data_IF_378821326113
#
_entry.id   IF_378821326113
#
_cell.length_a   1.000
_cell.length_b   1.000
_cell.length_c   1.000
_cell.angle_alpha   90.00
_cell.angle_beta   90.00
_cell.angle_gamma   90.00
#
_symmetry.space_group_name_H-M   'P 1'
#
loop_
_entity.id
_entity.type
_entity.pdbx_description
1 polymer ?
#
# COMPACT_ATOMS: atom_id res chain seq x y z
N UNK A 1 -23.06 9.41 10.86
CA UNK A 1 -23.53 8.23 11.47
C UNK A 1 -24.41 8.05 9.50
N UNK A 2 -25.23 9.46 9.36
CA UNK A 2 -26.33 8.84 8.34
C UNK A 2 -25.32 8.40 6.95
N UNK A 3 -24.38 8.34 6.36
CA UNK A 3 -23.57 7.96 5.20
C UNK A 3 -24.00 7.00 5.06
N UNK A 4 -23.54 6.22 5.35
CA UNK A 4 -23.56 4.50 6.10
C UNK A 4 -24.79 4.05 5.52
N UNK A 5 -25.82 4.62 5.81
CA UNK A 5 -26.95 3.85 6.14
C UNK A 5 -28.05 4.17 4.73
N UNK A 6 -27.22 5.10 3.90
CA UNK A 6 -28.03 5.73 2.20
C UNK A 6 -27.47 4.51 1.76
N UNK A 7 -26.20 3.80 2.09
CA UNK A 7 -26.09 3.11 0.63
C UNK A 7 -26.36 1.49 0.72
N UNK A 8 -27.55 1.34 1.65
CA UNK A 8 -27.92 -0.11 2.07
C UNK A 8 -29.08 -0.29 1.44
N UNK A 9 -29.80 0.83 0.19
CA UNK A 9 -30.87 0.66 -0.40
C UNK A 9 -30.58 0.77 -1.70
N UNK A 10 -29.79 -0.79 -2.16
CA UNK A 10 -29.14 -0.58 -3.85
C UNK A 10 -28.40 -1.88 -3.94
N UNK A 11 -28.02 -2.59 -2.67
CA UNK A 11 -26.85 -4.06 -2.33
C UNK A 11 -27.35 -4.92 -1.21
N UNK A 12 -27.44 -6.13 -1.25
CA UNK A 12 -27.18 -7.30 -0.93
C UNK A 12 -26.60 -7.06 0.60
N UNK A 13 -26.66 -6.91 1.41
CA UNK A 13 -26.11 -6.62 2.80
C UNK A 13 -24.60 -8.00 3.20
N UNK A 14 -23.56 -7.68 2.41
CA UNK A 14 -22.32 -8.31 2.92
C UNK A 14 -22.64 -8.81 4.22
N UNK A 15 -22.39 -10.24 4.66
CA UNK A 15 -22.35 -10.60 5.87
C UNK A 15 -20.82 -10.16 6.55
N UNK A 16 -20.95 -9.73 7.69
CA UNK A 16 -19.68 -9.58 8.52
C UNK A 16 -18.48 -10.22 8.21
N UNK A 17 -17.73 -10.25 7.63
CA UNK A 17 -16.45 -11.72 7.76
C UNK A 17 -16.20 -11.87 8.66
N UNK A 18 -15.89 -11.53 10.02
CA UNK A 18 -15.39 -11.81 11.35
C UNK A 18 -13.93 -11.32 11.01
N UNK A 19 -13.13 -10.83 9.47
CA UNK A 19 -11.61 -10.35 9.68
C UNK A 19 -11.42 -9.04 9.62
N UNK A 20 -10.41 -8.50 10.41
CA UNK A 20 -10.42 -6.84 10.60
C UNK A 20 -9.81 -6.38 9.67
N UNK A 21 -10.59 -5.18 9.69
CA UNK A 21 -10.12 -4.09 8.48
C UNK A 21 -9.08 -3.65 8.38
N UNK A 22 -8.32 -3.92 7.68
CA UNK A 22 -6.65 -2.93 7.82
C UNK A 22 -6.33 -1.66 6.98
N UNK A 23 -5.66 -0.99 7.30
CA UNK A 23 -5.09 -0.23 6.21
C UNK A 23 -3.76 -0.96 6.05
N UNK A 24 -3.53 -0.96 4.99
CA UNK A 24 -2.08 -1.46 4.34
C UNK A 24 -0.99 -0.71 4.40
N UNK A 25 -0.67 0.37 4.56
CA UNK A 25 0.15 1.40 4.04
C UNK A 25 0.09 3.02 4.62
N UNK A 26 0.87 3.12 5.42
CA UNK A 26 0.72 4.39 6.83
C UNK A 26 2.09 4.70 6.92
N UNK A 27 2.23 5.70 7.07
CA UNK A 27 3.19 6.08 8.09
C UNK A 27 2.95 6.89 9.33
N UNK A 28 4.34 7.11 10.40
CA UNK A 28 4.50 7.85 11.32
C UNK A 28 4.62 9.26 10.90
N UNK A 29 5.48 9.75 10.28
CA UNK A 29 5.43 10.80 9.64
C UNK A 29 5.68 11.21 7.95
N UNK A 30 5.20 11.97 7.24
CA UNK A 30 5.37 12.34 5.48
C UNK A 30 5.57 13.76 5.42
N UNK A 31 6.83 13.54 4.27
CA UNK A 31 6.61 14.95 3.90
C UNK A 31 5.65 15.67 2.64
N UNK A 32 5.22 16.48 2.70
CA UNK A 32 4.55 17.19 1.82
C UNK A 32 5.08 18.22 0.99
N UNK A 33 4.44 17.95 -0.39
CA UNK A 33 5.23 19.05 -1.17
C UNK A 33 3.90 19.53 -1.90
N UNK A 34 3.24 20.47 -1.02
CA UNK A 34 2.04 20.84 -1.55
C UNK A 34 2.63 22.55 -2.10
N UNK A 35 3.78 23.27 -1.65
CA UNK A 35 4.48 23.67 -2.24
C UNK A 35 6.55 23.21 -1.96
N UNK A 36 6.81 23.28 -3.42
CA UNK A 36 8.31 22.40 -3.69
C UNK A 36 9.55 23.35 -3.04
N UNK A 37 8.75 24.60 -2.77
CA UNK A 37 10.09 25.82 -1.70
C UNK A 37 9.94 25.19 -0.53
N UNK A 38 9.04 24.76 -0.01
CA UNK A 38 8.60 24.91 1.38
C UNK A 38 8.16 23.79 1.61
N UNK A 39 8.62 22.61 1.81
CA UNK A 39 7.97 21.32 2.32
C UNK A 39 7.57 21.25 3.45
N UNK A 40 6.97 20.63 4.24
CA UNK A 40 6.27 20.73 4.97
C UNK A 40 6.21 19.27 5.70
N UNK A 41 6.72 18.83 7.06
CA UNK A 41 6.70 17.44 7.23
C UNK A 41 5.66 17.35 8.44
N UNK A 42 4.68 16.65 8.40
CA UNK A 42 3.39 16.17 9.16
C UNK A 42 3.88 15.07 9.83
N UNK A 43 3.86 14.63 11.42
CA UNK A 43 3.99 13.72 12.29
C UNK A 43 2.63 13.53 13.30
N UNK A 44 2.71 12.14 13.16
CA UNK A 44 1.69 12.31 14.78
C UNK A 44 1.83 10.81 15.63
N UNK A 45 1.08 11.54 17.01
CA UNK A 45 1.64 10.71 17.70
C UNK A 45 0.42 9.67 17.62
N UNK A 46 0.97 8.03 18.47
CA UNK A 46 0.04 6.97 18.41
C UNK A 46 -1.36 7.39 18.98
N UNK A 47 -1.81 8.26 19.63
CA UNK A 47 -3.03 8.82 20.12
C UNK A 47 -4.05 9.36 19.21
N UNK A 48 -3.29 10.30 17.77
CA UNK A 48 -3.76 10.58 16.82
C UNK A 48 -4.08 9.60 15.99
N UNK A 49 -2.66 8.70 15.33
CA UNK A 49 -3.14 7.52 14.57
C UNK A 49 -4.51 6.79 15.26
N UNK A 50 -4.21 6.50 15.99
CA UNK A 50 -5.55 5.31 16.19
C UNK A 50 -7.03 6.56 16.59
N UNK A 51 -7.26 7.80 16.84
CA UNK A 51 -8.51 8.00 16.67
C UNK A 51 -8.76 7.94 15.31
N UNK A 52 -7.72 8.38 14.31
CA UNK A 52 -8.39 8.17 12.88
C UNK A 52 -8.93 6.79 12.51
N UNK A 53 -7.75 5.74 12.84
CA UNK A 53 -8.39 4.44 12.44
C UNK A 53 -9.27 4.30 12.87
N UNK A 54 -10.55 4.76 14.09
CA UNK A 54 -11.11 4.38 14.95
C UNK A 54 -12.67 4.87 14.34
N UNK A 55 -12.22 6.43 13.65
CA UNK A 55 -13.21 7.16 13.08
C UNK A 55 -13.46 6.59 11.75
N UNK A 56 -12.37 5.56 11.19
CA UNK A 56 -12.72 5.13 9.76
C UNK A 56 -13.30 3.58 10.21
N UNK A 57 -13.40 3.34 11.10
CA UNK A 57 -13.64 1.68 11.52
C UNK A 57 -12.88 0.68 10.84
N UNK A 58 -11.47 1.50 11.03
CA UNK A 58 -10.18 0.55 10.61
C UNK A 58 -9.75 0.02 11.83
N UNK A 59 -9.42 -1.40 11.94
CA UNK A 59 -8.92 -2.07 13.13
C UNK A 59 -7.82 -2.26 13.49
N UNK A 60 -6.76 -2.09 12.02
CA UNK A 60 -5.16 -2.25 12.30
C UNK A 60 -4.90 -1.55 11.04
N UNK A 61 -3.34 -1.13 11.33
CA UNK A 61 -2.43 -0.68 10.35
C UNK A 61 -1.75 -1.12 10.20
N UNK A 62 -0.56 -1.20 8.66
CA UNK A 62 0.84 -1.85 8.41
C UNK A 62 1.65 0.03 8.68
N UNK A 63 2.37 -0.01 9.55
CA UNK A 63 3.65 1.71 9.75
C UNK A 63 4.62 0.71 9.30
N UNK A 64 4.98 2.13 7.78
CA UNK A 64 6.32 1.69 7.20
C UNK A 64 7.67 2.78 7.66
N UNK A 65 8.58 1.90 7.61
CA UNK A 65 9.40 2.95 7.42
C UNK A 65 10.09 3.07 6.33
N UNK A 66 10.29 4.83 5.87
CA UNK A 66 11.13 4.82 5.01
C UNK A 66 12.88 5.75 5.41
N UNK A 67 13.30 6.24 4.45
CA UNK A 67 14.31 7.33 4.53
C UNK A 67 14.65 8.01 6.07
N UNK A 68 13.73 8.77 6.38
CA UNK A 68 13.46 9.65 7.24
C UNK A 68 13.07 9.27 8.94
N UNK A 69 12.07 8.28 8.29
CA UNK A 69 11.26 7.29 9.72
C UNK A 69 12.49 5.95 9.36
N UNK A 70 12.99 5.79 10.61
CA UNK A 70 13.88 4.61 10.59
C UNK A 70 13.37 3.71 11.46
N UNK A 71 13.61 2.22 11.23
CA UNK A 71 13.27 1.04 11.72
C UNK A 71 12.65 0.89 13.17
N UNK A 72 13.99 1.68 14.04
CA UNK A 72 13.69 1.04 15.04
C UNK A 72 12.49 2.32 15.91
N UNK A 73 12.09 3.40 15.23
CA UNK A 73 10.95 4.40 15.44
C UNK A 73 9.97 3.78 15.11
N UNK A 74 9.60 3.47 13.96
CA UNK A 74 8.58 2.47 13.38
C UNK A 74 8.12 1.32 14.65
N UNK A 75 9.18 1.04 14.91
CA UNK A 75 9.16 -0.30 16.13
C UNK A 75 8.93 0.15 17.06
N UNK A 76 9.16 1.28 17.48
CA UNK A 76 8.92 1.61 19.00
C UNK A 76 7.66 2.28 18.84
N UNK A 77 7.20 2.84 18.10
CA UNK A 77 5.77 2.96 17.91
C UNK A 77 4.49 2.02 17.91
N UNK A 78 4.94 1.24 17.17
CA UNK A 78 4.21 -0.16 17.08
C UNK A 78 3.82 -0.97 17.95
N UNK A 79 5.12 -0.75 19.21
CA UNK A 79 5.28 -1.83 20.01
C UNK A 79 4.16 -1.07 21.10
N UNK A 80 3.80 0.06 20.99
CA UNK A 80 2.87 0.97 22.02
C UNK A 80 1.52 0.27 21.63
N UNK A 81 1.22 -0.32 20.78
CA UNK A 81 0.12 -1.36 20.48
C UNK A 81 -0.26 -2.23 19.98
N UNK A 82 0.83 -2.88 20.49
CA UNK A 82 0.69 -4.18 19.38
C UNK A 82 -0.44 -5.26 18.53
N UNK A 83 -2.04 -4.99 18.97
CA UNK A 83 -2.85 -5.39 19.07
C UNK A 83 -3.29 -5.12 17.46
N UNK A 84 -2.89 -3.80 17.54
CA UNK A 84 -3.58 -2.86 15.96
C UNK A 84 -2.68 -2.38 15.04
N UNK A 85 -1.36 -2.45 15.35
CA UNK A 85 -0.31 -1.77 14.58
C UNK A 85 0.88 -3.15 14.19
N UNK A 86 1.25 -3.10 12.95
CA UNK A 86 2.45 -3.81 12.73
C UNK A 86 3.54 -3.26 11.89
N UNK A 87 4.68 -3.37 12.06
CA UNK A 87 5.72 -2.29 11.16
C UNK A 87 6.75 -3.12 10.26
N UNK A 88 6.68 -2.20 9.48
CA UNK A 88 7.72 -2.95 8.13
C UNK A 88 9.19 -2.15 8.47
N UNK A 89 9.90 -2.91 8.24
CA UNK A 89 11.26 -1.89 8.32
C UNK A 89 11.92 -1.84 6.84
N UNK A 90 13.05 -1.21 7.13
CA UNK A 90 13.69 -0.90 5.07
C UNK A 90 14.65 -0.63 5.87
N UNK A 91 15.09 -1.36 4.14
CA UNK A 91 16.68 -1.39 4.02
C UNK A 91 17.02 -0.87 2.41
N UNK A 92 18.16 -0.30 2.32
CA UNK A 92 18.63 -0.08 0.55
C UNK A 92 19.05 -1.33 0.36
N UNK A 93 18.40 -2.41 -0.65
CA UNK A 93 18.90 -3.59 -0.90
C UNK A 93 20.44 -3.78 -1.39
N UNK A 94 20.49 -3.03 -2.43
CA UNK A 94 22.00 -2.96 -2.77
C UNK A 94 23.44 -2.69 -2.52
N UNK A 95 22.55 -2.94 -0.57
CA UNK A 95 24.02 -2.52 0.00
C UNK A 95 24.44 -3.70 0.49
N UNK A 96 25.70 -3.97 1.09
CA UNK A 96 26.59 -5.27 1.41
C UNK A 96 25.92 -5.42 3.14
N UNK A 97 25.46 -4.78 3.89
CA UNK A 97 25.07 -5.19 5.16
C UNK A 97 23.38 -5.08 4.46
N UNK A 98 22.70 -4.97 3.77
CA UNK A 98 21.02 -5.07 3.95
C UNK A 98 20.25 -6.17 4.42
N UNK A 99 20.89 -7.55 3.44
CA UNK A 99 20.60 -8.68 4.19
C UNK A 99 20.43 -8.70 6.01
N UNK A 100 21.59 -8.47 6.42
CA UNK A 100 22.34 -8.64 7.52
C UNK A 100 20.95 -7.91 8.46
N UNK A 101 21.13 -6.95 7.95
CA UNK A 101 20.01 -5.49 8.40
C UNK A 101 18.94 -6.23 8.62
N UNK A 102 18.40 -6.76 7.85
CA UNK A 102 16.68 -6.95 7.53
C UNK A 102 16.59 -8.04 8.73
N UNK A 103 17.62 -8.82 8.50
CA UNK A 103 17.43 -10.34 9.59
C UNK A 103 17.60 -9.23 10.88
N UNK A 104 18.30 -8.69 11.08
CA UNK A 104 18.06 -8.30 12.76
C UNK A 104 16.78 -7.15 12.85
N UNK A 105 16.19 -6.52 12.04
CA UNK A 105 15.09 -5.92 12.19
C UNK A 105 13.81 -6.87 12.15
N UNK A 106 13.44 -8.12 11.92
CA UNK A 106 13.01 -9.00 12.11
C UNK A 106 13.22 -9.19 13.40
N UNK A 107 14.14 -9.95 13.63
CA UNK A 107 14.39 -10.92 15.10
C UNK A 107 14.80 -9.85 16.36
N UNK A 108 15.12 -8.94 15.70
CA UNK A 108 15.53 -7.76 17.11
C UNK A 108 14.25 -6.85 17.50
N UNK A 109 14.21 -6.29 16.46
CA UNK A 109 12.69 -5.38 16.43
C UNK A 109 11.06 -5.65 15.94
N UNK A 110 11.17 -7.08 15.69
CA UNK A 110 9.67 -8.00 15.60
C UNK A 110 9.30 -6.96 14.27
N UNK A 111 10.06 -6.56 13.69
CA UNK A 111 8.99 -5.89 12.46
C UNK A 111 8.51 -6.91 10.92
N UNK A 112 7.47 -6.76 10.80
CA UNK A 112 6.31 -7.72 10.22
C UNK A 112 6.93 -7.95 8.68
N UNK A 113 7.04 -7.19 8.36
CA UNK A 113 7.62 -6.85 6.92
C UNK A 113 8.85 -5.86 6.09
N UNK A 114 8.71 -5.89 4.91
CA UNK A 114 9.69 -4.79 4.41
C UNK A 114 9.51 -3.81 3.51
N UNK A 115 9.93 -2.55 3.75
CA UNK A 115 9.39 -1.48 2.80
C UNK A 115 10.58 -1.04 1.64
N UNK A 116 10.35 -1.17 0.67
CA UNK A 116 11.65 -0.59 -0.65
C UNK A 116 11.47 0.41 -0.85
N UNK A 117 12.03 1.60 -1.39
CA UNK A 117 12.10 2.78 -1.94
C UNK A 117 13.01 2.85 -3.15
N UNK A 118 12.88 1.85 -4.52
CA UNK A 118 13.96 1.83 -6.20
C UNK A 118 14.29 3.40 -6.70
N UNK A 119 13.03 4.04 -6.24
CA UNK A 119 13.32 5.74 -6.81
C UNK A 119 14.40 6.39 -6.26
N UNK A 120 13.95 6.47 -4.58
CA UNK A 120 15.08 7.48 -3.75
C UNK A 120 16.59 6.77 -3.27
N UNK A 121 16.68 5.53 -3.42
CA UNK A 121 17.64 4.59 -3.19
C UNK A 121 18.27 4.48 -4.80
N UNK A 122 17.58 4.98 -5.69
CA UNK A 122 18.58 4.89 -7.28
C UNK A 122 19.08 3.65 -7.64
N UNK A 123 18.07 2.45 -6.97
CA UNK A 123 18.30 0.96 -7.84
C UNK A 123 17.58 0.59 -8.31
N UNK A 124 17.53 -0.38 -9.41
CA UNK A 124 16.75 -1.18 -10.08
C UNK A 124 16.20 -1.92 -9.55
N UNK A 125 14.33 -2.20 -9.44
CA UNK A 125 13.95 -3.73 -8.35
C UNK A 125 14.50 -4.88 -8.97
N UNK A 126 14.82 -4.78 -10.29
CA UNK A 126 15.72 -6.38 -10.44
C UNK A 126 17.33 -6.65 -10.92
N UNK A 127 17.35 -5.35 -9.92
CA UNK A 127 19.15 -6.19 -10.11
C UNK A 127 19.88 -6.80 -9.22
N UNK A 128 20.82 -7.22 -9.34
CA UNK A 128 21.06 -8.65 -8.81
C UNK A 128 21.60 -8.53 -7.67
N UNK A 129 22.20 -7.53 -7.22
CA UNK A 129 22.81 -7.19 -5.87
C UNK A 129 21.43 -7.37 -4.69
N UNK A 130 20.22 -6.69 -5.32
CA UNK A 130 19.01 -6.65 -4.46
C UNK A 130 18.42 -8.10 -4.38
N UNK A 131 18.90 -8.93 -4.84
CA UNK A 131 18.78 -10.35 -4.54
C UNK A 131 19.03 -10.98 -3.82
N UNK A 132 19.97 -11.01 -2.51
CA UNK A 132 20.22 -11.17 -1.25
C UNK A 132 19.43 -11.28 -0.42
N UNK A 133 18.59 -9.80 -0.44
CA UNK A 133 17.57 -9.59 0.16
C UNK A 133 16.34 -10.13 0.03
N UNK A 134 16.44 -10.29 -1.26
CA UNK A 134 14.84 -11.11 -1.68
C UNK A 134 14.96 -12.12 -1.13
N UNK A 135 15.90 -13.24 -1.32
CA UNK A 135 16.36 -14.50 -0.37
C UNK A 135 15.93 -14.57 0.67
N UNK A 136 16.42 -13.64 1.56
CA UNK A 136 16.07 -13.45 3.20
C UNK A 136 14.53 -13.30 3.24
N UNK A 137 14.12 -12.41 2.31
CA UNK A 137 12.72 -11.91 2.77
C UNK A 137 12.19 -13.35 3.05
N UNK A 138 11.85 -13.49 1.40
CA UNK A 138 11.00 -15.18 1.45
C UNK A 138 11.50 -16.07 2.55
N UNK A 139 12.79 -16.72 2.59
CA UNK A 139 13.43 -17.48 3.82
C UNK A 139 12.23 -17.43 5.12
N UNK A 140 12.13 -15.74 5.49
CA UNK A 140 11.70 -14.86 6.93
C UNK A 140 9.83 -15.10 6.48
N UNK A 141 9.11 -15.27 5.34
CA UNK A 141 8.10 -15.47 4.90
C UNK A 141 7.83 -13.95 5.48
N UNK A 142 8.23 -13.01 5.08
CA UNK A 142 7.33 -11.66 5.33
C UNK A 142 7.38 -10.86 3.70
N UNK A 143 6.19 -10.38 4.15
CA UNK A 143 5.88 -9.46 3.26
C UNK A 143 6.58 -8.21 2.41
N UNK A 144 6.83 -8.25 1.13
CA UNK A 144 7.85 -7.05 1.05
C UNK A 144 6.78 -6.08 0.24
N UNK A 145 6.84 -4.29 0.72
CA UNK A 145 6.14 -3.21 0.13
C UNK A 145 7.18 -2.72 -1.17
N UNK A 146 6.87 -2.56 -2.19
CA UNK A 146 7.66 -1.65 -2.83
C UNK A 146 7.21 -0.37 -3.37
N UNK A 147 8.10 0.61 -2.83
CA UNK A 147 7.83 1.66 -3.94
C UNK A 147 7.55 2.00 -5.11
N UNK A 148 5.86 1.73 -6.19
CA UNK A 148 6.36 1.81 -7.46
C UNK A 148 5.14 2.98 -8.04
N UNK A 149 5.82 4.14 -7.73
CA UNK A 149 4.87 5.29 -8.45
C UNK A 149 5.98 6.10 -8.53
N UNK A 150 5.69 7.00 -9.86
CA UNK A 150 6.60 7.97 -10.09
C UNK A 150 6.63 8.76 -8.98
N UNK A 151 7.89 9.67 -8.31
CA UNK A 151 8.11 10.57 -7.32
C UNK A 151 8.08 11.69 -8.15
N UNK A 152 7.80 13.39 -7.71
CA UNK A 152 7.87 14.14 -8.10
C UNK A 152 9.62 14.49 -7.68
N UNK A 153 10.48 14.18 -7.24
CA UNK A 153 11.62 14.68 -7.23
C UNK A 153 12.51 14.47 -8.09
N UNK A 154 13.66 15.45 -8.22
CA UNK A 154 13.83 14.97 -9.94
C UNK A 154 14.83 14.50 -10.12
N UNK A 155 15.75 13.81 -8.70
CA UNK A 155 16.95 13.17 -8.68
C UNK A 155 15.77 11.52 -8.87
N UNK A 156 14.41 11.36 -8.75
CA UNK A 156 13.90 9.45 -8.49
C UNK A 156 13.84 9.45 -10.32
N UNK A 157 14.44 8.64 -10.67
CA UNK A 157 14.28 8.22 -12.12
C UNK A 157 12.85 7.23 -12.34
N UNK A 158 11.88 7.71 -13.20
CA UNK A 158 10.84 6.55 -13.57
C UNK A 158 10.81 5.10 -13.91
N UNK A 159 12.30 5.30 -14.35
CA UNK A 159 12.79 3.78 -15.06
C UNK A 159 12.73 3.00 -13.24
N UNK A 160 13.02 3.24 -12.59
CA UNK A 160 13.10 2.17 -11.41
C UNK A 160 11.05 1.65 -10.69
N UNK A 161 10.48 2.06 -11.68
CA UNK A 161 9.19 1.95 -11.27
C UNK A 161 8.18 1.19 -12.47
N UNK A 162 9.69 0.56 -13.37
CA UNK A 162 9.19 0.01 -14.79
C UNK A 162 8.52 -1.32 -14.33
N UNK A 163 7.06 -1.63 -14.02
CA UNK A 163 6.72 -3.06 -14.04
C UNK A 163 6.89 -3.90 -14.61
N UNK A 164 8.24 -4.04 -16.05
CA UNK A 164 8.77 -5.32 -15.99
C UNK A 164 9.91 -6.01 -15.33
N UNK A 165 10.63 -4.73 -14.59
CA UNK A 165 11.22 -5.23 -13.52
C UNK A 165 10.52 -5.49 -12.05
N UNK A 166 9.68 -5.96 -11.97
CA UNK A 166 8.87 -6.65 -10.98
C UNK A 166 8.43 -7.83 -11.70
N UNK A 167 8.43 -8.05 -12.62
CA UNK A 167 7.99 -9.34 -13.91
C UNK A 167 9.21 -10.26 -13.38
N UNK A 168 10.08 -9.66 -13.96
CA UNK A 168 11.39 -10.27 -13.60
C UNK A 168 11.84 -10.87 -12.13
N UNK A 169 11.59 -10.07 -10.63
CA UNK A 169 11.50 -10.76 -9.29
C UNK A 169 10.47 -11.47 -9.04
N UNK A 170 9.64 -11.52 -9.85
CA UNK A 170 8.00 -12.05 -9.48
C UNK A 170 8.06 -13.68 -9.66
N UNK A 171 9.03 -13.72 -10.69
CA UNK A 171 9.45 -14.77 -11.19
C UNK A 171 10.98 -15.44 -10.73
N UNK A 172 11.78 -14.97 -10.01
CA UNK A 172 12.68 -15.35 -9.52
C UNK A 172 12.63 -15.79 -7.81
N UNK A 173 11.75 -15.16 -7.12
CA UNK A 173 11.59 -15.56 -6.62
C UNK A 173 9.54 -15.28 -6.15
N UNK A 174 9.24 -16.84 -6.43
CA UNK A 174 7.87 -17.22 -6.51
C UNK A 174 6.77 -17.06 -5.31
N UNK A 175 7.43 -17.41 -4.35
CA UNK A 175 6.86 -17.69 -2.87
C UNK A 175 6.94 -16.26 -1.78
N UNK A 176 7.95 -15.28 -2.30
CA UNK A 176 7.93 -13.69 -1.85
C UNK A 176 6.59 -13.12 -1.88
N UNK A 177 5.66 -12.64 -1.26
CA UNK A 177 4.76 -11.61 -0.83
C UNK A 177 4.92 -10.28 -1.49
N UNK A 178 4.75 -9.67 -2.96
CA UNK A 178 5.17 -8.54 -3.16
C UNK A 178 3.89 -7.46 -3.29
N UNK A 179 3.69 -6.48 -2.48
CA UNK A 179 3.04 -5.57 -2.50
C UNK A 179 3.81 -4.20 -3.72
N UNK A 180 2.80 -3.68 -4.36
CA UNK A 180 3.33 -2.49 -5.84
C UNK A 180 2.60 -1.51 -5.38
N UNK A 181 3.04 -0.51 -3.97
CA UNK A 181 2.30 0.76 -3.57
C UNK A 181 2.22 1.37 -4.43
N UNK A 182 0.93 2.48 -4.43
CA UNK A 182 -0.04 3.29 -5.39
C UNK A 182 -0.12 2.79 -6.64
N UNK A 183 -0.88 1.51 -6.65
CA UNK A 183 -1.27 0.76 -8.17
C UNK A 183 -0.30 0.98 -8.78
N UNK A 184 0.83 1.18 -8.78
CA UNK A 184 2.18 1.61 -9.88
C UNK A 184 1.70 2.64 -10.97
N UNK A 185 1.50 3.94 -10.07
CA UNK A 185 1.16 4.89 -11.15
C UNK A 185 2.45 5.50 -11.13
N UNK A 186 2.56 6.27 -13.00
CA UNK A 186 1.68 6.05 -14.12
C UNK A 186 1.06 4.92 -14.53
N UNK A 187 1.99 4.01 -14.47
CA UNK A 187 1.72 2.45 -15.30
C UNK A 187 0.95 1.68 -14.77
N UNK A 188 -0.34 2.02 -14.79
CA UNK A 188 -1.25 0.93 -13.83
C UNK A 188 -1.56 -0.27 -14.72
N UNK A 189 -1.71 -0.14 -15.90
CA UNK A 189 -2.60 -0.93 -16.61
C UNK A 189 -1.50 -1.99 -16.85
N UNK A 190 -0.50 -1.49 -17.06
CA UNK A 190 1.01 -2.79 -16.96
C UNK A 190 1.37 -3.36 -15.62
N UNK A 191 0.87 -2.89 -14.50
CA UNK A 191 0.74 -2.69 -12.88
C UNK A 191 0.13 -3.98 -12.87
N UNK A 192 -1.28 -3.99 -13.26
CA UNK A 192 -2.31 -4.59 -13.31
C UNK A 192 -1.68 -6.07 -14.27
N UNK A 193 -1.48 -6.00 -14.96
CA UNK A 193 -0.80 -7.13 -15.83
C UNK A 193 0.00 -7.98 -15.48
N UNK A 194 1.17 -7.47 -14.42
CA UNK A 194 1.61 -8.05 -13.82
C UNK A 194 1.43 -8.74 -12.49
N UNK A 195 0.49 -8.42 -12.16
CA UNK A 195 -0.94 -8.94 -11.02
C UNK A 195 -1.55 -10.56 -11.36
N UNK A 196 -1.69 -9.95 -12.64
CA UNK A 196 -2.48 -10.95 -13.25
C UNK A 196 -1.82 -12.40 -13.86
N UNK A 197 -0.24 -12.18 -14.25
CA UNK A 197 0.47 -13.03 -14.33
C UNK A 197 1.19 -13.74 -13.01
N UNK A 198 1.31 -13.34 -12.02
CA UNK A 198 2.02 -13.61 -11.02
C UNK A 198 0.74 -13.97 -9.62
N UNK A 199 1.00 -14.89 -9.02
CA UNK A 199 0.26 -14.92 -7.64
C UNK A 199 0.51 -14.33 -6.72
N UNK A 200 1.92 -14.44 -6.75
CA UNK A 200 2.61 -13.67 -5.58
C UNK A 200 2.41 -12.23 -5.36
N UNK A 201 2.55 -11.53 -6.34
CA UNK A 201 2.08 -9.87 -6.96
C UNK A 201 0.73 -9.14 -6.20
N UNK A 202 0.68 -8.13 -6.12
CA UNK A 202 -0.74 -7.39 -5.10
C UNK A 202 -0.02 -5.87 -5.10
N UNK A 203 -1.18 -5.14 -4.96
CA UNK A 203 -0.79 -3.46 -5.10
C UNK A 203 -1.68 -3.24 -4.13
N UNK A 204 -1.36 -1.91 -3.64
CA UNK A 204 -2.00 -1.03 -2.66
C UNK A 204 -2.57 -0.11 -3.21
N UNK A 205 -4.17 0.40 -3.34
CA UNK A 205 -4.42 1.79 -3.76
C UNK A 205 -3.95 3.12 -3.04
N UNK A 206 -3.43 3.30 -2.02
CA UNK A 206 -2.75 4.23 -1.44
C UNK A 206 -2.24 5.65 -2.20
N UNK A 207 -3.16 6.51 -2.30
CA UNK A 207 -2.61 8.07 -3.27
C UNK A 207 -1.81 8.00 -4.51
N UNK A 208 -2.85 7.25 -5.73
CA UNK A 208 -1.77 7.03 -6.86
C UNK A 208 -2.26 8.10 -7.85
N UNK A 209 -2.93 8.92 -7.49
CA UNK A 209 -2.87 10.04 -8.69
C UNK A 209 -2.71 11.95 -8.36
N UNK A 210 -1.53 11.76 -7.19
CA UNK A 210 -1.39 12.93 -6.69
C UNK A 210 -2.54 14.24 -5.69
N UNK A 211 -2.84 15.09 -6.65
CA UNK A 211 -3.93 15.70 -5.72
C UNK A 211 -5.23 15.28 -5.39
N UNK A 212 -5.32 14.72 -4.54
CA UNK A 212 -6.95 13.90 -3.83
C UNK A 212 -7.96 14.70 -4.33
N UNK A 213 -7.84 16.16 -4.08
CA UNK A 213 -9.32 16.69 -4.32
C UNK A 213 -9.46 17.04 -5.65
N UNK A 214 -8.68 17.16 -6.57
CA UNK A 214 -9.14 16.88 -7.90
C UNK A 214 -10.08 16.37 -8.53
N UNK A 215 -11.03 16.94 -8.74
CA UNK A 215 -12.27 15.77 -9.26
C UNK A 215 -11.75 14.68 -10.22
N UNK A 216 -11.26 14.83 -11.43
CA UNK A 216 -10.67 13.88 -11.40
C UNK A 216 -9.82 12.63 -10.74
N UNK A 217 -10.08 12.59 -9.68
CA UNK A 217 -9.05 11.71 -8.61
C UNK A 217 -9.89 10.64 -8.41
N UNK A 218 -11.46 10.77 -8.35
CA UNK A 218 -12.23 9.88 -7.96
C UNK A 218 -12.77 8.89 -10.08
N UNK A 219 -12.53 9.99 -10.68
CA UNK A 219 -13.05 9.28 -11.87
C UNK A 219 -11.81 8.00 -12.34
N UNK A 220 -10.12 8.64 -12.16
CA UNK A 220 -9.31 7.98 -12.41
C UNK A 220 -9.31 6.25 -11.40
N UNK A 221 -9.78 6.40 -10.26
CA UNK A 221 -9.93 5.25 -9.50
C UNK A 221 -10.63 4.31 -10.33
N UNK A 222 -11.91 5.12 -10.30
CA UNK A 222 -13.34 4.12 -10.94
C UNK A 222 -12.72 3.63 -12.03
N UNK A 223 -11.95 3.93 -13.26
CA UNK A 223 -11.19 3.69 -14.04
C UNK A 223 -10.51 2.55 -13.82
N UNK A 224 -9.42 2.77 -12.88
CA UNK A 224 -8.48 1.92 -12.58
C UNK A 224 -8.95 0.28 -11.96
N UNK A 225 -9.98 0.70 -10.69
CA UNK A 225 -10.61 -0.42 -10.29
C UNK A 225 -11.96 -1.42 -11.16
N UNK A 226 -12.11 -0.12 -12.27
CA UNK A 226 -12.91 -1.35 -13.27
C UNK A 226 -12.00 -2.25 -14.02
N UNK A 227 -10.85 -1.55 -14.56
CA UNK A 227 -9.60 -2.25 -15.40
C UNK A 227 -9.49 -3.63 -14.37
N UNK A 228 -9.22 -3.54 -13.32
CA UNK A 228 -8.52 -4.73 -12.68
C UNK A 228 -9.62 -5.51 -12.77
N UNK A 229 -11.07 -5.57 -12.35
CA UNK A 229 -12.14 -6.19 -12.32
C UNK A 229 -12.19 -6.82 -13.73
N UNK A 230 -12.11 -6.17 -14.67
CA UNK A 230 -12.56 -6.78 -15.73
C UNK A 230 -11.07 -7.74 -16.02
N UNK A 231 -9.69 -6.89 -15.62
CA UNK A 231 -8.32 -8.48 -15.73
C UNK A 231 -8.88 -9.39 -14.76
N UNK A 232 -10.15 -9.72 -13.73
CA UNK A 232 -9.77 -10.45 -12.89
C UNK A 232 -8.87 -10.32 -12.05
N UNK A 233 -8.50 -9.07 -11.75
CA UNK A 233 -7.24 -9.27 -10.44
C UNK A 233 -7.59 -8.37 -9.47
N UNK A 234 -8.99 -8.11 -8.87
CA UNK A 234 -9.52 -6.78 -8.01
C UNK A 234 -9.14 -7.36 -6.60
N UNK A 235 -8.91 -8.98 -6.19
CA UNK A 235 -8.70 -9.04 -5.43
C UNK A 235 -7.24 -9.09 -5.01
N UNK A 236 -6.88 -8.85 -5.73
CA UNK A 236 -5.04 -8.49 -5.40
C UNK A 236 -5.10 -7.23 -5.33
N UNK A 237 -5.82 -6.51 -5.17
CA UNK A 237 -5.86 -4.95 -4.57
C UNK A 237 -6.52 -4.96 -2.83
N UNK A 238 -5.21 -4.11 -2.35
CA UNK A 238 -5.40 -3.84 -0.94
C UNK A 238 -5.61 -2.64 -0.63
N UNK A 239 -6.47 -1.97 0.36
CA UNK A 239 -7.15 -0.70 0.64
C UNK A 239 -5.29 -0.45 1.51
N UNK A 240 -5.03 0.80 1.14
CA UNK A 240 -3.66 1.51 1.59
C UNK A 240 -4.31 3.18 1.64
N UNK A 241 -3.77 4.01 2.95
CA UNK A 241 -4.00 5.53 2.60
C UNK A 241 -2.84 6.32 2.32
N UNK A 242 -1.89 6.00 2.27
CA UNK A 242 -0.41 6.74 2.88
C UNK A 242 -0.51 7.57 3.41
N UNK A 243 -0.70 7.50 5.18
CA UNK A 243 -1.33 8.28 5.75
C UNK A 243 0.05 8.95 6.27
N UNK A 244 0.39 10.31 6.91
CA UNK A 244 -0.74 10.40 7.74
C UNK A 244 -0.75 11.69 6.10
N UNK A 245 -0.17 11.85 4.74
CA UNK A 245 -0.63 12.07 3.69
C UNK A 245 -2.24 12.58 3.29
N UNK A 246 -2.91 11.34 3.84
CA UNK A 246 -4.59 11.07 3.39
C UNK A 246 -4.81 10.34 4.80
N UNK A 247 -5.76 10.94 5.28
CA UNK A 247 -6.50 10.49 6.53
C UNK A 247 -7.18 9.28 6.21
N UNK A 248 -7.73 8.15 6.50
CA UNK A 248 -8.48 6.67 6.59
C UNK A 248 -9.92 7.16 5.77
N UNK A 249 -10.23 7.98 6.97
CA UNK A 249 -12.16 8.48 6.66
C UNK A 249 -12.98 9.11 5.58
N UNK A 250 -11.47 9.97 5.29
CA UNK A 250 -12.19 10.41 3.87
C UNK A 250 -11.33 10.06 2.85
N UNK A 251 -10.83 9.59 2.71
CA UNK A 251 -9.95 8.40 1.69
C UNK A 251 -11.00 6.52 1.12
N UNK A 252 -11.67 6.23 2.93
CA UNK A 252 -12.76 4.75 2.56
C UNK A 252 -13.78 5.92 2.21
N UNK A 253 -14.37 6.86 2.49
CA UNK A 253 -15.35 7.58 1.69
C UNK A 253 -15.63 7.84 0.22
N UNK A 254 -14.22 8.33 -0.36
CA UNK A 254 -13.95 8.33 -1.43
C UNK A 254 -13.86 7.21 -2.14
N UNK A 255 -13.25 5.93 -1.47
CA UNK A 255 -13.79 4.65 -2.34
C UNK A 255 -14.83 4.01 -2.52
N UNK A 256 -15.90 4.49 -1.50
CA UNK A 256 -17.01 3.51 -1.31
C UNK A 256 -17.95 4.68 -2.17
N UNK A 257 -17.56 5.55 -2.67
CA UNK A 257 -18.02 6.60 -3.54
C UNK A 257 -17.56 6.42 -5.00
N UNK A 258 -16.94 5.40 -5.32
CA UNK A 258 -16.16 5.88 -6.50
C UNK A 258 -17.40 5.03 -7.32
N UNK A 259 -18.41 4.96 -7.20
CA UNK A 259 -19.25 4.74 -8.46
C UNK A 259 -20.12 5.84 -9.25
N UNK A 260 -19.64 6.87 -8.64
CA UNK A 260 -20.38 8.52 -9.08
C UNK A 260 -20.03 8.24 -10.30
N UNK A 261 -18.88 8.00 -10.88
CA UNK A 261 -18.57 8.20 -12.04
C UNK A 261 -19.02 6.91 -13.27
N UNK A 262 -19.59 6.02 -13.07
CA UNK A 262 -20.23 5.02 -13.22
C UNK A 262 -21.62 5.74 -14.30
N UNK A 263 -20.91 5.46 -15.70
CA UNK A 263 -21.86 5.68 -16.38
C UNK A 263 -23.00 4.97 -16.93
N UNK A 264 -22.78 3.92 -16.40
CA UNK A 264 -24.14 2.45 -16.62
C UNK A 264 -24.32 1.88 -14.70
N UNK A 265 -25.11 1.03 -15.04
CA UNK A 265 -25.22 0.39 -13.34
C UNK A 265 -24.41 -0.94 -13.82
N UNK A 266 -24.49 -1.09 -15.28
CA UNK A 266 -23.26 -2.72 -15.67
C UNK A 266 -21.71 -2.42 -15.54
N UNK A 267 -20.82 -1.06 -15.11
CA UNK A 267 -20.31 -0.57 -14.88
C UNK A 267 -19.64 -0.25 -13.75
N UNK A 268 -20.55 -0.50 -12.64
CA UNK A 268 -20.85 -0.41 -11.33
C UNK A 268 -19.53 -1.52 -10.91
N UNK A 269 -18.80 -1.06 -9.41
CA UNK A 269 -17.89 -1.83 -8.85
C UNK A 269 -19.00 -2.46 -7.56
N UNK A 270 -19.05 -4.03 -7.86
CA UNK A 270 -19.81 -3.97 -6.17
C UNK A 270 -18.87 -3.27 -5.30
N UNK A 271 -20.22 -3.12 -3.84
CA UNK A 271 -19.14 -2.87 -3.11
C UNK A 271 -18.91 -3.51 -1.98
N UNK A 272 -19.67 -5.18 -2.36
CA UNK A 272 -18.82 -6.15 -1.43
C UNK A 272 -17.05 -6.05 -1.91
N UNK A 273 -16.84 -5.97 -3.20
CA UNK A 273 -15.67 -6.36 -3.45
C UNK A 273 -14.37 -5.25 -2.96
N UNK A 274 -15.14 -3.84 -3.11
CA UNK A 274 -14.60 -2.11 -2.66
C UNK A 274 -14.46 -2.65 -0.71
N UNK A 275 -15.06 -3.40 -0.50
CA UNK A 275 -14.75 -4.07 1.34
C UNK A 275 -13.58 -4.74 1.46
N UNK A 276 -13.80 -5.80 0.77
CA UNK A 276 -13.32 -6.65 0.43
C UNK A 276 -11.57 -6.35 0.40
N UNK A 277 -10.92 -5.34 0.01
CA UNK A 277 -9.91 -4.48 -0.41
C UNK A 277 -8.83 -4.56 1.60
N UNK A 278 -10.25 -4.07 2.40
CA UNK A 278 -9.87 -3.85 3.39
C UNK A 278 -9.61 -5.03 4.49
N UNK A 279 -10.17 -6.05 4.16
CA UNK A 279 -10.13 -7.09 4.60
C UNK A 279 -10.19 -8.67 3.91
N UNK A 280 -10.89 -9.03 3.09
CA UNK A 280 -10.31 -10.40 2.59
C UNK A 280 -9.48 -10.28 2.07
N UNK A 281 -9.31 -9.25 0.51
CA UNK A 281 -7.90 -9.44 0.13
C UNK A 281 -6.78 -9.25 0.75
N UNK A 282 -6.78 -8.87 1.88
CA UNK A 282 -5.29 -8.77 2.91
C UNK A 282 -5.13 -9.98 3.19
N UNK A 283 -5.96 -10.72 3.34
CA UNK A 283 -5.45 -11.95 4.43
C UNK A 283 -4.31 -12.89 4.15
N UNK A 284 -4.25 -13.25 2.59
CA UNK A 284 -2.99 -13.63 2.07
C UNK A 284 -1.47 -12.56 2.29
N UNK A 285 -1.28 -11.60 2.99
CA UNK A 285 -0.09 -10.68 3.28
C UNK A 285 -0.24 -10.53 4.51
N UNK A 286 -1.31 -11.66 5.56
CA UNK A 286 -0.93 -11.32 7.28
C UNK A 286 -0.69 -12.49 7.49
N UNK A 287 0.20 -12.30 9.10
CA UNK A 287 0.71 -13.25 8.89
C UNK A 287 0.02 -14.85 9.26
#
# INVERSE_FOLDING_TARGET
MDTIVQLREGGGSRKPTGLPKVDYHCHISITEYTDPAHPTVISVSVEEFLADLDEAGIEKAMVLSDVRTTPEQVAAFVKQVPDRLMGFGYVNPVLHSAAKSLRKQREELGLFGLKLYPCTDSYSPDDPNAFEVYEVAQELDIPVIIHHAGMPERHDLLYHTDPAQIDVIAKNFPTMRIILAHLGYPRVDETLYVLRKHKNVYADISWPYGNINHPSYLWLLWKDLLTAMNMGVLQKLVFGTDYPGIRQKPYLDMLMAVNKYAPHRDLQIPAEKLLAMLDENVQPLMP
#
